data_IF_989947619976
#
_entry.id   IF_989947619976
#
_cell.length_a   1.000
_cell.length_b   1.000
_cell.length_c   1.000
_cell.angle_alpha   90.00
_cell.angle_beta   90.00
_cell.angle_gamma   90.00
#
_symmetry.space_group_name_H-M   'P 1'
#
loop_
_entity.id
_entity.type
_entity.pdbx_description
1 polymer ?
#
# COMPACT_ATOMS: atom_id res chain seq x y z
N UNK A 1 -24.10 -8.74 -9.02
CA UNK A 1 -23.07 -8.59 -10.50
C UNK A 1 -22.03 -7.58 -10.76
N UNK A 2 -22.54 -6.67 -11.22
CA UNK A 2 -21.23 -5.34 -11.62
C UNK A 2 -19.48 -5.22 -10.11
N UNK A 3 -20.26 -5.15 -9.43
CA UNK A 3 -19.62 -4.77 -8.06
C UNK A 3 -18.40 -5.91 -7.60
N UNK A 4 -19.24 -6.86 -7.70
CA UNK A 4 -18.45 -8.80 -7.21
C UNK A 4 -17.20 -8.79 -8.25
N UNK A 5 -17.64 -8.36 -9.64
CA UNK A 5 -16.66 -8.04 -10.52
C UNK A 5 -15.43 -7.42 -10.50
N UNK A 6 -15.64 -6.08 -10.05
CA UNK A 6 -15.02 -5.03 -9.41
C UNK A 6 -14.05 -5.38 -8.38
N UNK A 7 -14.18 -5.80 -7.23
CA UNK A 7 -14.20 -6.94 -6.27
C UNK A 7 -12.43 -7.76 -6.60
N UNK A 8 -13.61 -8.57 -7.81
CA UNK A 8 -12.95 -10.06 -8.02
C UNK A 8 -11.68 -9.64 -9.29
N UNK A 9 -11.48 -8.04 -9.80
CA UNK A 9 -11.02 -7.63 -11.01
C UNK A 9 -9.53 -7.13 -9.58
N UNK A 10 -9.97 -6.25 -8.42
CA UNK A 10 -8.73 -6.15 -7.53
C UNK A 10 -8.19 -6.73 -7.23
N UNK A 11 -8.78 -7.84 -6.50
CA UNK A 11 -8.27 -8.95 -5.86
C UNK A 11 -6.99 -9.36 -6.99
N UNK A 12 -7.80 -10.20 -8.31
CA UNK A 12 -6.55 -10.25 -9.13
C UNK A 12 -5.70 -9.77 -9.68
N UNK A 13 -5.91 -8.28 -9.82
CA UNK A 13 -5.06 -7.45 -10.08
C UNK A 13 -3.75 -7.17 -8.92
N UNK A 14 -3.96 -6.86 -7.77
CA UNK A 14 -3.01 -6.09 -6.44
C UNK A 14 -3.27 -7.72 -5.76
N UNK A 15 -3.49 -8.73 -5.96
CA UNK A 15 -2.83 -10.05 -5.06
C UNK A 15 -2.78 -11.31 -6.07
N UNK A 16 -1.94 -12.46 -5.08
CA UNK A 16 -2.45 -13.67 -5.54
C UNK A 16 -3.62 -14.07 -5.30
N UNK A 17 -4.27 -13.82 -4.57
CA UNK A 17 -5.62 -14.61 -4.38
C UNK A 17 -6.27 -14.84 -5.33
N UNK A 18 -6.34 -16.02 -6.06
CA UNK A 18 -7.43 -16.56 -7.14
C UNK A 18 -8.63 -16.11 -6.97
N UNK A 19 -8.84 -15.41 -8.17
CA UNK A 19 -10.43 -14.78 -8.26
C UNK A 19 -10.81 -15.84 -9.78
N UNK A 20 -12.07 -15.75 -9.65
CA UNK A 20 -12.76 -16.55 -11.26
C UNK A 20 -12.40 -15.40 -12.52
N UNK A 21 -12.75 -16.18 -13.59
CA UNK A 21 -12.79 -15.43 -14.59
C UNK A 21 -14.00 -14.81 -15.13
N UNK A 22 -14.81 -15.02 -14.43
CA UNK A 22 -15.94 -13.74 -14.70
C UNK A 22 -15.66 -12.44 -14.19
N UNK A 23 -14.61 -12.24 -12.99
CA UNK A 23 -14.34 -10.86 -12.90
C UNK A 23 -13.30 -9.90 -14.23
N UNK A 24 -13.23 -10.52 -14.72
CA UNK A 24 -12.27 -9.91 -15.79
C UNK A 24 -13.12 -9.58 -17.09
N UNK A 25 -14.17 -8.38 -16.68
CA UNK A 25 -14.96 -8.00 -17.49
C UNK A 25 -14.29 -6.42 -18.12
N UNK A 26 -15.03 -5.89 -18.97
CA UNK A 26 -14.19 -4.27 -19.02
C UNK A 26 -15.05 -3.44 -17.91
N UNK A 27 -15.94 -3.48 -17.28
CA UNK A 27 -16.62 -3.20 -16.33
C UNK A 27 -15.52 -3.44 -14.70
N UNK A 28 -15.45 -5.10 -14.48
CA UNK A 28 -14.23 -5.17 -13.54
C UNK A 28 -12.71 -4.28 -13.62
N UNK A 29 -12.37 -4.96 -14.38
CA UNK A 29 -10.90 -4.12 -14.81
C UNK A 29 -11.02 -2.84 -15.01
N UNK A 30 -11.87 -1.68 -15.18
CA UNK A 30 -12.11 -0.67 -14.84
C UNK A 30 -11.62 -0.15 -13.74
N UNK A 31 -13.07 -0.93 -12.80
CA UNK A 31 -13.32 -0.50 -11.17
C UNK A 31 -12.37 -1.04 -10.46
N UNK A 32 -11.39 -1.97 -11.04
CA UNK A 32 -10.43 -2.41 -10.35
C UNK A 32 -10.11 -1.52 -8.81
N UNK A 33 -9.77 -0.52 -9.33
CA UNK A 33 -8.75 0.52 -8.39
C UNK A 33 -10.13 1.19 -7.37
N UNK A 34 -11.18 1.47 -7.71
CA UNK A 34 -12.09 1.47 -6.65
C UNK A 34 -12.18 0.61 -5.42
N UNK A 35 -12.10 -0.88 -5.81
CA UNK A 35 -12.43 -1.63 -4.74
C UNK A 35 -11.01 -2.12 -4.18
N UNK A 36 -9.73 -1.38 -4.73
CA UNK A 36 -8.30 -1.56 -4.06
C UNK A 36 -7.89 -1.57 -2.50
N UNK A 37 -8.37 -0.97 -1.91
CA UNK A 37 -8.94 -0.82 -0.50
C UNK A 37 -9.29 -1.52 0.55
N UNK A 38 -10.11 -2.66 -0.33
CA UNK A 38 -10.70 -3.78 0.01
C UNK A 38 -9.43 -5.01 0.01
N UNK A 39 -8.43 -4.90 -1.05
CA UNK A 39 -7.51 -5.54 -0.64
C UNK A 39 -6.47 -5.18 0.60
N UNK A 40 -6.19 -3.94 0.82
CA UNK A 40 -5.96 -3.84 2.30
C UNK A 40 -6.32 -4.22 3.33
N UNK A 41 -7.89 -4.29 3.35
CA UNK A 41 -8.88 -4.40 4.59
C UNK A 41 -8.66 -5.94 4.51
N UNK A 42 -8.28 -7.12 3.59
CA UNK A 42 -8.20 -8.71 3.91
C UNK A 42 -7.08 -8.64 4.19
N UNK A 43 -5.90 -7.89 3.84
CA UNK A 43 -4.67 -8.41 4.37
C UNK A 43 -4.35 -7.83 5.83
N UNK A 44 -5.22 -6.57 6.18
CA UNK A 44 -5.22 -6.23 7.88
C UNK A 44 -6.78 -7.37 8.29
N UNK A 45 -6.79 -8.09 8.10
CA UNK A 45 -8.03 -9.08 8.78
C UNK A 45 -7.11 -10.33 9.24
N UNK A 46 -6.28 -10.45 8.02
CA UNK A 46 -4.83 -11.64 8.11
C UNK A 46 -4.26 -11.60 9.18
N UNK A 47 -3.49 -10.17 9.49
CA UNK A 47 -2.66 -10.01 10.49
C UNK A 47 -3.21 -9.71 11.58
N UNK A 48 -4.14 -9.53 11.70
CA UNK A 48 -4.93 -9.25 13.27
C UNK A 48 -5.34 -10.25 13.29
N UNK A 49 -6.09 -11.54 12.61
CA UNK A 49 -6.19 -13.05 13.21
C UNK A 49 -4.74 -13.83 13.65
N UNK A 50 -3.48 -13.01 13.34
CA UNK A 50 -2.22 -13.75 13.28
C UNK A 50 -1.80 -13.29 14.72
N UNK A 51 -2.12 -11.70 14.51
CA UNK A 51 -1.79 -11.13 16.17
C UNK A 51 -2.48 -12.03 17.00
N UNK A 52 -4.05 -11.97 16.94
CA UNK A 52 -4.73 -12.55 17.85
C UNK A 52 -4.22 -13.82 18.27
N UNK A 53 -3.96 -15.52 17.46
CA UNK A 53 -3.68 -16.83 17.43
C UNK A 53 -2.14 -15.96 18.21
N UNK A 54 -1.57 -15.53 17.72
CA UNK A 54 -0.10 -15.50 18.70
C UNK A 54 0.21 -14.98 19.94
N UNK A 55 -1.09 -14.16 20.43
CA UNK A 55 -0.98 -13.31 21.34
C UNK A 55 -1.66 -14.91 22.25
N UNK A 56 -3.15 -15.54 21.61
CA UNK A 56 -3.42 -16.44 23.13
C UNK A 56 -2.42 -17.66 22.77
N UNK A 57 -1.43 -18.04 22.24
CA UNK A 57 -0.47 -18.95 21.95
C UNK A 57 0.94 -18.00 22.53
N UNK A 58 1.18 -17.40 23.18
CA UNK A 58 2.10 -16.82 24.10
C UNK A 58 3.71 -16.71 22.62
N UNK A 59 3.17 -16.69 21.33
CA UNK A 59 4.00 -16.83 20.47
C UNK A 59 5.32 -15.63 21.12
N UNK A 60 6.56 -15.91 20.89
CA UNK A 60 7.63 -14.79 20.65
C UNK A 60 7.45 -13.30 19.94
N UNK A 61 7.67 -12.50 20.24
CA UNK A 61 7.52 -11.19 19.61
C UNK A 61 8.28 -11.34 18.15
N UNK A 62 9.29 -12.06 17.97
CA UNK A 62 10.13 -11.39 16.71
C UNK A 62 9.73 -12.77 16.14
N UNK A 63 8.85 -13.81 16.29
CA UNK A 63 8.09 -14.75 15.53
C UNK A 63 6.90 -13.92 14.72
N UNK A 64 6.31 -13.22 15.93
CA UNK A 64 4.80 -12.49 15.14
C UNK A 64 5.39 -11.37 14.22
N UNK A 65 6.71 -10.58 14.70
CA UNK A 65 6.87 -9.72 13.52
C UNK A 65 7.56 -10.39 12.52
N UNK A 66 8.06 -11.66 12.35
CA UNK A 66 8.35 -12.27 10.84
C UNK A 66 7.47 -12.56 10.18
N UNK A 67 6.41 -13.18 10.81
CA UNK A 67 5.13 -13.49 9.84
C UNK A 67 4.39 -12.27 9.35
N UNK A 68 4.12 -11.51 10.52
CA UNK A 68 3.55 -9.87 9.77
C UNK A 68 4.19 -9.16 9.12
N UNK A 69 5.67 -9.34 8.83
CA UNK A 69 6.21 -8.88 7.57
C UNK A 69 6.37 -9.55 6.17
N UNK A 70 5.96 -11.21 6.75
CA UNK A 70 5.62 -12.03 5.71
C UNK A 70 4.28 -12.20 4.90
N UNK A 71 3.19 -12.25 5.91
CA UNK A 71 2.08 -11.69 5.47
C UNK A 71 1.94 -11.19 4.48
N UNK A 72 1.80 -9.55 3.95
CA UNK A 72 1.67 -8.75 2.76
C UNK A 72 2.40 -9.36 1.79
N UNK A 73 3.34 -9.73 1.76
CA UNK A 73 4.59 -10.38 0.67
C UNK A 73 3.41 -11.60 0.26
N UNK A 74 3.08 -12.47 1.22
CA UNK A 74 2.15 -13.87 0.04
C UNK A 74 0.63 -13.37 -0.03
N UNK A 75 -0.15 -12.31 0.45
CA UNK A 75 -1.06 -11.77 -0.62
C UNK A 75 -1.14 -10.56 -1.57
N UNK A 76 -0.15 -10.10 -1.65
CA UNK A 76 0.43 -9.22 -2.72
C UNK A 76 1.11 -9.58 -3.61
N UNK A 77 1.91 -10.80 -3.60
CA UNK A 77 2.75 -12.03 -4.26
C UNK A 77 3.97 -10.40 -4.33
N UNK A 78 3.94 -9.98 -3.62
CA UNK A 78 5.58 -8.97 -3.54
C UNK A 78 5.20 -7.86 -4.63
N UNK A 79 4.35 -7.36 -5.42
CA UNK A 79 4.36 -6.10 -6.19
C UNK A 79 4.66 -4.74 -5.92
N UNK A 80 4.51 -4.57 -4.43
CA UNK A 80 4.37 -3.23 -4.12
C UNK A 80 5.43 -3.41 -3.66
N UNK A 81 6.08 -4.40 -3.17
CA UNK A 81 8.01 -4.16 -2.58
C UNK A 81 9.11 -4.36 -3.95
N UNK A 82 8.54 -4.61 -5.22
CA UNK A 82 8.67 -4.65 -6.33
C UNK A 82 8.88 -3.73 -6.62
N UNK A 83 8.29 -2.57 -6.61
CA UNK A 83 7.81 -1.45 -6.81
C UNK A 83 8.83 -0.42 -5.75
N UNK A 84 9.35 -0.89 -4.40
CA UNK A 84 10.24 -0.54 -3.85
C UNK A 84 11.71 -0.73 -4.31
N UNK A 85 11.64 -1.41 -4.79
CA UNK A 85 13.09 -2.03 -5.35
C UNK A 85 13.44 -0.97 -6.65
N UNK A 86 12.07 -1.51 -7.44
CA UNK A 86 12.77 -0.49 -8.82
C UNK A 86 12.85 1.07 -8.44
N UNK A 87 11.81 1.53 -7.85
CA UNK A 87 11.62 2.94 -7.34
C UNK A 87 13.17 3.20 -6.76
N UNK A 88 13.57 2.58 -5.99
CA UNK A 88 15.05 2.82 -4.97
C UNK A 88 15.60 2.78 -6.06
N UNK A 89 16.19 2.06 -7.28
CA UNK A 89 16.87 1.90 -8.36
C UNK A 89 17.26 3.28 -9.01
N UNK A 90 15.96 3.34 -9.64
CA UNK A 90 15.77 4.31 -10.50
C UNK A 90 16.05 6.23 -9.75
N UNK A 91 15.51 5.78 -8.53
CA UNK A 91 16.09 7.09 -7.63
C UNK A 91 17.52 7.52 -7.40
N UNK A 92 18.16 6.23 -7.14
CA UNK A 92 19.66 6.40 -6.88
C UNK A 92 20.38 6.82 -8.18
N UNK A 93 20.00 6.28 -9.18
CA UNK A 93 20.98 6.33 -10.26
C UNK A 93 20.87 8.19 -10.68
N UNK A 94 20.84 9.13 -10.53
CA UNK A 94 20.95 9.91 -10.65
C UNK A 94 20.77 10.45 -11.99
N UNK A 95 20.14 9.93 -12.89
CA UNK A 95 19.88 9.36 -14.54
C UNK A 95 18.62 10.58 -14.99
N UNK A 96 18.60 11.34 -15.88
CA UNK A 96 17.34 11.71 -16.43
C UNK A 96 16.48 10.84 -16.36
N UNK A 97 14.84 11.47 -16.39
CA UNK A 97 13.54 11.23 -16.13
C UNK A 97 13.36 9.81 -17.53
N UNK A 98 13.69 10.06 -18.39
CA UNK A 98 13.48 9.12 -19.24
C UNK A 98 13.95 7.46 -19.21
N UNK A 99 15.41 7.72 -18.89
CA UNK A 99 16.80 7.28 -18.13
C UNK A 99 16.14 5.91 -16.85
N UNK A 100 15.45 7.03 -15.76
CA UNK A 100 14.80 5.94 -14.74
C UNK A 100 13.75 5.29 -14.87
N UNK A 101 12.55 5.83 -16.29
CA UNK A 101 11.98 5.11 -16.55
C UNK A 101 12.44 3.74 -17.02
N UNK A 102 12.89 3.42 -17.92
CA UNK A 102 13.66 2.35 -18.08
C UNK A 102 14.10 1.80 -17.06
N UNK A 103 15.08 2.19 -15.99
CA UNK A 103 15.57 1.16 -14.72
C UNK A 103 14.37 0.61 -14.48
N UNK A 104 13.42 1.14 -14.17
CA UNK A 104 12.17 0.50 -13.41
C UNK A 104 11.23 -0.59 -14.32
N UNK A 105 12.12 -0.91 -15.43
CA UNK A 105 11.73 -1.85 -15.93
C UNK A 105 12.52 -2.80 -16.70
N UNK A 106 13.71 -2.79 -16.63
CA UNK A 106 14.84 -3.85 -16.21
C UNK A 106 14.48 -5.04 -15.24
N UNK A 107 14.43 -5.77 -15.82
CA UNK A 107 14.01 -6.93 -14.92
C UNK A 107 14.93 -7.68 -13.70
N UNK A 108 16.30 -6.79 -13.81
CA UNK A 108 17.68 -7.26 -12.67
C UNK A 108 17.29 -5.80 -11.72
N UNK A 109 17.42 -6.63 -10.58
CA UNK A 109 17.59 -5.65 -9.63
C UNK A 109 18.88 -5.11 -9.50
N UNK A 110 18.87 -3.54 -9.05
CA UNK A 110 19.89 -2.94 -8.99
C UNK A 110 20.79 -3.17 -7.40
N UNK A 111 21.57 -2.98 -7.09
CA UNK A 111 22.12 -2.99 -5.53
C UNK A 111 21.05 -2.02 -4.69
N UNK A 112 20.80 -0.57 -5.63
CA UNK A 112 20.26 0.21 -4.39
C UNK A 112 18.91 0.14 -4.37
N UNK A 113 18.73 -1.07 -5.36
CA UNK A 113 16.82 -1.36 -4.72
C UNK A 113 17.17 -2.52 -3.80
N UNK A 114 17.95 -3.59 -3.96
CA UNK A 114 18.49 -4.41 -2.87
C UNK A 114 18.30 -4.01 -1.47
N UNK A 115 19.20 -2.85 -1.41
CA UNK A 115 19.73 -1.77 0.06
C UNK A 115 18.39 -1.19 -0.06
N UNK A 116 17.50 -0.94 -0.64
CA UNK A 116 16.49 -0.16 -0.03
C UNK A 116 15.30 -1.05 0.44
N UNK A 117 14.76 -2.35 -0.02
CA UNK A 117 14.44 -3.26 0.33
C UNK A 117 15.01 -4.25 1.28
N UNK A 118 15.91 -4.30 2.02
CA UNK A 118 16.43 -4.80 2.96
C UNK A 118 16.57 -3.90 4.64
N UNK A 119 17.09 -2.60 3.84
CA UNK A 119 16.68 -1.43 5.14
C UNK A 119 14.91 -0.86 5.41
N UNK A 120 14.21 -1.26 4.61
CA UNK A 120 12.77 -1.31 4.33
C UNK A 120 12.63 -2.51 5.46
N UNK A 121 12.93 -4.14 5.06
CA UNK A 121 12.05 -4.80 5.98
C UNK A 121 12.92 -4.94 7.18
N UNK A 122 14.69 -4.29 7.30
CA UNK A 122 14.86 -4.16 8.80
C UNK A 122 13.71 -3.07 9.65
N UNK A 123 13.46 -2.30 8.85
CA UNK A 123 12.06 -1.42 9.95
C UNK A 123 11.09 -2.04 9.89
N UNK A 124 10.68 -2.21 9.10
CA UNK A 124 9.41 -2.57 9.28
C UNK A 124 9.23 -4.01 10.63
N UNK A 125 10.28 -5.09 10.43
CA UNK A 125 10.52 -5.93 11.08
C UNK A 125 10.69 -5.42 12.74
N UNK A 126 11.63 -4.75 12.94
CA UNK A 126 11.55 -3.72 14.05
C UNK A 126 10.16 -3.20 15.01
N UNK A 127 9.84 -2.20 14.11
CA UNK A 127 8.46 -1.83 14.24
C UNK A 127 7.37 -3.27 14.66
N UNK A 128 7.17 -4.08 14.44
CA UNK A 128 6.22 -4.98 14.41
C UNK A 128 6.69 -5.68 15.42
N UNK A 129 8.14 -5.79 15.49
CA UNK A 129 8.40 -6.41 16.87
C UNK A 129 8.48 -5.84 18.61
N UNK A 130 7.60 -4.52 18.20
CA UNK A 130 7.44 -3.54 19.50
C UNK A 130 5.89 -2.88 19.24
N UNK A 131 5.05 -4.03 18.45
CA UNK A 131 3.65 -3.81 18.09
C UNK A 131 3.39 -4.69 19.13
N UNK A 132 2.43 -3.72 19.82
CA UNK A 132 1.39 -3.68 21.06
C UNK A 132 0.52 -5.23 20.22
N UNK A 133 0.58 -6.35 20.65
CA UNK A 133 -0.38 -7.34 20.45
C UNK A 133 -2.20 -6.68 20.97
N UNK A 134 -3.06 -5.75 20.77
CA UNK A 134 -4.17 -5.34 21.66
C UNK A 134 -5.03 -4.92 19.83
N UNK A 135 -6.08 -5.25 20.28
CA UNK A 135 -6.87 -5.18 19.57
C UNK A 135 -7.19 -4.18 18.56
N UNK A 136 -6.42 -2.46 19.36
CA UNK A 136 -6.71 -1.68 19.03
C UNK A 136 -5.50 -0.91 18.09
N UNK A 137 -4.90 -1.64 18.49
CA UNK A 137 -3.60 -1.68 17.18
C UNK A 137 -3.81 -2.23 16.19
N UNK A 138 -3.90 -3.28 16.46
CA UNK A 138 -4.34 -4.05 15.04
C UNK A 138 -5.68 -3.43 14.07
N UNK A 139 -6.62 -2.76 14.90
CA UNK A 139 -7.54 -2.16 13.73
C UNK A 139 -7.18 -0.81 13.40
N UNK A 140 -6.20 0.10 14.07
CA UNK A 140 -5.41 1.29 13.93
C UNK A 140 -4.65 0.46 12.30
N UNK A 141 -3.55 -0.63 12.81
CA UNK A 141 -3.19 -0.94 11.78
C UNK A 141 -3.67 -1.58 10.35
N UNK A 142 -5.03 -1.99 10.04
CA UNK A 142 -6.03 -3.12 9.46
C UNK A 142 -6.15 -1.40 8.66
N UNK A 143 -6.99 -0.39 9.62
CA UNK A 143 -7.16 1.23 8.79
C UNK A 143 -6.33 1.84 7.78
N UNK A 144 -5.21 1.69 8.56
CA UNK A 144 -4.29 2.23 8.17
C UNK A 144 -3.69 1.42 6.45
N UNK A 145 -3.56 0.16 6.49
CA UNK A 145 -3.58 -0.41 5.47
C UNK A 145 -4.65 -0.36 4.23
N UNK A 146 -6.08 0.26 4.79
CA UNK A 146 -7.09 0.73 3.59
C UNK A 146 -6.93 2.13 3.22
N UNK A 147 -6.37 3.09 4.33
CA UNK A 147 -6.23 4.43 4.20
C UNK A 147 -5.14 4.34 2.91
N UNK A 148 -3.69 4.17 3.32
CA UNK A 148 -2.89 3.89 1.76
C UNK A 148 -3.45 3.48 0.29
N UNK A 149 -4.04 2.48 0.15
CA UNK A 149 -4.74 1.72 -0.58
C UNK A 149 -5.51 2.84 -1.51
N UNK A 150 -6.17 3.52 -0.21
CA UNK A 150 -7.36 4.81 -0.69
C UNK A 150 -6.56 5.81 -1.28
N UNK A 151 -5.93 6.30 -0.88
CA UNK A 151 -4.48 7.32 -1.08
C UNK A 151 -3.96 7.10 -2.50
N UNK A 152 -3.26 5.80 -2.82
CA UNK A 152 -2.47 5.30 -3.55
C UNK A 152 -3.31 5.23 -5.01
N UNK A 153 -4.56 5.10 -4.85
CA UNK A 153 -5.56 4.89 -5.59
C UNK A 153 -6.10 5.99 -6.42
N UNK A 154 -6.68 7.01 -5.30
CA UNK A 154 -6.58 8.77 -5.76
C UNK A 154 -5.46 9.19 -6.37
N UNK A 155 -4.59 8.87 -6.64
CA UNK A 155 -3.08 9.47 -6.61
C UNK A 155 -2.82 8.70 -8.29
N UNK A 156 -3.58 7.73 -8.48
CA UNK A 156 -3.15 6.68 -9.84
C UNK A 156 -4.52 7.38 -10.62
N UNK A 157 -5.63 7.80 -9.86
CA UNK A 157 -7.22 8.18 -10.69
C UNK A 157 -6.65 9.80 -11.01
N UNK A 158 -6.02 10.34 -10.10
CA UNK A 158 -5.79 11.92 -10.38
C UNK A 158 -4.71 12.76 -11.07
N UNK A 159 -3.32 12.42 -10.95
CA UNK A 159 -2.30 12.35 -11.06
C UNK A 159 -2.13 12.06 -12.69
N UNK A 160 -1.30 12.91 -13.04
CA UNK A 160 -0.76 12.51 -14.49
C UNK A 160 -0.24 11.30 -14.53
N UNK A 161 -0.21 10.32 -15.66
CA UNK A 161 0.58 9.22 -15.54
C UNK A 161 2.09 9.19 -16.37
N UNK A 162 3.01 8.35 -15.77
CA UNK A 162 4.40 8.87 -16.04
C UNK A 162 4.50 8.70 -17.67
N UNK A 163 3.83 7.69 -18.48
CA UNK A 163 3.79 6.96 -19.51
C UNK A 163 2.63 6.26 -19.89
N UNK A 164 1.79 6.59 -20.82
CA UNK A 164 0.79 6.55 -21.87
C UNK A 164 0.85 4.94 -21.96
N UNK A 165 1.47 3.73 -22.38
CA UNK A 165 1.44 2.76 -22.05
C UNK A 165 1.50 1.85 -20.77
N UNK A 166 1.43 2.43 -19.73
CA UNK A 166 2.08 1.48 -18.19
C UNK A 166 0.25 1.34 -17.70
N UNK A 167 0.87 0.82 -16.05
CA UNK A 167 -0.60 -0.16 -15.68
C UNK A 167 -1.23 1.40 -15.29
N UNK A 168 -0.66 2.29 -14.27
CA UNK A 168 -1.67 3.35 -13.91
C UNK A 168 -2.43 4.15 -14.88
N UNK A 169 -1.67 4.31 -16.23
CA UNK A 169 -2.61 5.04 -17.29
C UNK A 169 -3.44 3.50 -18.18
N UNK A 170 -3.67 2.47 -17.82
CA UNK A 170 -4.44 1.47 -18.35
C UNK A 170 -5.87 1.31 -16.87
N UNK A 171 -5.08 1.73 -15.78
CA UNK A 171 -6.03 1.60 -14.93
C UNK A 171 -7.11 2.67 -14.44
N UNK A 172 -6.61 3.97 -14.98
CA UNK A 172 -7.50 5.43 -14.69
C UNK A 172 -7.88 5.68 -16.41
N UNK A 173 -9.36 5.03 -16.92
CA UNK A 173 -10.16 5.49 -17.96
C UNK A 173 -10.28 6.70 -17.93
N UNK A 174 -9.85 7.83 -18.20
CA UNK A 174 -10.72 9.29 -18.68
C UNK A 174 -11.90 9.44 -18.35
N UNK A 175 -12.89 8.85 -19.15
CA UNK A 175 -14.44 8.68 -18.64
C UNK A 175 -15.18 8.26 -17.42
N UNK A 176 -14.24 7.74 -16.51
CA UNK A 176 -15.01 7.33 -14.98
C UNK A 176 -14.87 7.67 -13.86
N UNK A 177 -13.94 8.67 -13.96
CA UNK A 177 -13.42 9.53 -12.30
C UNK A 177 -14.28 9.61 -11.29
N UNK A 178 -15.20 10.17 -11.59
CA UNK A 178 -16.02 10.26 -10.01
C UNK A 178 -16.48 8.87 -9.24
N UNK A 179 -17.06 7.69 -10.50
CA UNK A 179 -17.39 6.14 -10.58
C UNK A 179 -16.00 5.70 -9.33
N UNK A 180 -14.97 6.11 -9.27
CA UNK A 180 -13.84 6.00 -8.80
C UNK A 180 -13.41 6.47 -7.79
N UNK A 181 -13.31 7.94 -7.91
CA UNK A 181 -12.97 8.44 -6.68
C UNK A 181 -13.60 8.84 -5.57
N UNK A 182 -15.07 9.04 -5.80
CA UNK A 182 -16.02 8.90 -5.03
C UNK A 182 -15.73 7.71 -4.00
N UNK A 183 -15.50 6.27 -4.36
CA UNK A 183 -15.39 5.54 -3.29
C UNK A 183 -13.82 4.90 -2.46
N UNK A 184 -13.03 5.98 -3.24
CA UNK A 184 -11.96 6.36 -2.59
C UNK A 184 -11.94 6.88 -1.77
N UNK A 185 -12.43 8.15 -2.11
CA UNK A 185 -12.61 9.34 -0.91
C UNK A 185 -13.51 8.64 0.33
N UNK A 186 -14.41 8.02 0.20
CA UNK A 186 -15.09 7.51 1.53
C UNK A 186 -14.07 6.24 1.90
N UNK A 187 -13.51 5.41 1.72
CA UNK A 187 -12.74 4.67 2.44
C UNK A 187 -11.54 5.46 2.91
N UNK A 188 -11.04 6.52 2.21
CA UNK A 188 -9.97 7.07 2.89
C UNK A 188 -10.65 7.47 4.11
N UNK A 189 -11.46 8.61 4.30
CA UNK A 189 -12.43 9.08 5.28
C UNK A 189 -12.67 8.13 6.44
N UNK A 190 -13.29 7.16 5.88
CA UNK A 190 -13.63 6.05 6.89
C UNK A 190 -12.50 5.26 7.72
N UNK A 191 -11.53 4.84 6.94
CA UNK A 191 -10.28 4.46 7.46
C UNK A 191 -9.72 5.52 8.24
N UNK A 192 -9.45 7.14 8.01
CA UNK A 192 -9.08 7.60 9.16
C UNK A 192 -9.43 7.82 10.13
N UNK A 193 -10.98 7.98 9.87
CA UNK A 193 -11.94 8.24 11.22
C UNK A 193 -11.64 6.62 11.74
N UNK A 194 -12.15 5.77 11.55
CA UNK A 194 -11.42 4.42 12.27
C UNK A 194 -10.03 4.09 12.97
N UNK A 195 -8.78 4.92 12.34
CA UNK A 195 -7.60 5.11 13.13
C UNK A 195 -7.94 6.22 14.36
N UNK A 196 -8.66 7.20 14.31
CA UNK A 196 -8.70 7.83 15.44
C UNK A 196 -9.42 7.43 16.44
N UNK A 197 -10.56 6.23 15.93
CA UNK A 197 -11.21 5.73 16.86
C UNK A 197 -10.96 4.60 17.82
N UNK A 198 -10.16 4.08 17.04
CA UNK A 198 -9.05 3.12 17.72
C UNK A 198 -7.66 3.17 18.96
N UNK A 199 -7.20 4.20 17.88
CA UNK A 199 -5.90 5.10 18.59
C UNK A 199 -5.99 6.38 19.26
N UNK A 200 -7.19 7.11 18.93
CA UNK A 200 -7.22 8.72 19.40
C UNK A 200 -6.28 9.72 18.82
N UNK A 201 -5.29 10.07 19.72
CA UNK A 201 -4.69 11.38 19.44
C UNK A 201 -3.52 10.37 18.24
N UNK A 202 -3.00 9.37 17.97
CA UNK A 202 -2.07 8.40 17.55
C UNK A 202 -2.78 7.80 16.45
N UNK A 203 -3.84 7.52 16.19
CA UNK A 203 -4.78 7.34 15.16
C UNK A 203 -4.62 8.66 14.23
N UNK A 204 -5.09 9.80 14.62
CA UNK A 204 -4.71 11.31 13.87
C UNK A 204 -3.53 11.34 13.38
N UNK A 205 -2.54 11.20 14.37
CA UNK A 205 -0.90 11.78 13.82
C UNK A 205 -0.66 10.50 12.54
N UNK A 206 -1.26 9.13 12.74
CA UNK A 206 -1.16 8.26 11.73
C UNK A 206 -1.65 8.53 10.59
N UNK A 207 -3.11 9.35 10.51
CA UNK A 207 -3.69 9.83 9.43
C UNK A 207 -2.68 11.12 9.18
N UNK A 208 -2.07 12.02 9.47
CA UNK A 208 -1.11 13.18 9.09
C UNK A 208 0.29 12.43 8.50
N UNK A 209 0.81 11.05 8.94
CA UNK A 209 1.63 10.61 8.32
C UNK A 209 1.70 10.11 7.29
N UNK A 210 0.12 9.33 6.96
CA UNK A 210 -0.09 8.75 5.34
C UNK A 210 -0.40 9.88 4.56
N UNK A 211 -0.90 11.39 4.73
CA UNK A 211 -0.99 12.61 3.99
C UNK A 211 0.55 13.03 3.62
N UNK A 212 1.29 13.17 4.65
CA UNK A 212 2.77 13.49 4.96
C UNK A 212 3.14 12.69 3.48
N UNK A 213 3.02 11.48 3.53
CA UNK A 213 3.72 10.65 2.58
C UNK A 213 3.22 10.68 1.22
N UNK A 214 1.79 10.67 1.25
CA UNK A 214 0.93 11.13 -0.13
C UNK A 214 1.69 12.50 -0.81
N UNK A 215 1.81 13.50 0.10
CA UNK A 215 2.52 14.95 -0.51
C UNK A 215 3.91 14.72 -0.69
N UNK A 216 4.81 13.79 -0.03
CA UNK A 216 5.87 13.08 -0.75
C UNK A 216 5.93 12.54 -1.61
N UNK A 217 5.34 11.18 -1.99
CA UNK A 217 5.35 10.73 -3.38
C UNK A 217 4.96 11.61 -4.60
N UNK A 218 3.72 12.28 -4.24
CA UNK A 218 3.39 13.51 -5.19
C UNK A 218 4.41 14.12 -5.94
N UNK A 219 5.67 15.22 -4.50
CA UNK A 219 6.48 15.82 -5.29
C UNK A 219 7.40 14.60 -5.64
N UNK A 220 7.78 13.72 -5.30
CA UNK A 220 8.72 12.70 -6.29
C UNK A 220 8.40 12.30 -7.62
N UNK A 221 6.88 11.83 -7.82
CA UNK A 221 6.23 11.38 -9.38
C UNK A 221 6.44 12.32 -9.99
N UNK A 222 5.97 13.75 -9.56
CA UNK A 222 5.97 14.81 -10.48
C UNK A 222 7.10 15.24 -11.06
N UNK A 223 8.13 16.07 -10.11
CA UNK A 223 9.49 16.35 -9.90
C UNK A 223 10.35 15.10 -10.70
N UNK A 224 10.42 14.22 -10.04
CA UNK A 224 11.66 12.92 -10.74
C UNK A 224 11.05 11.89 -11.98
N UNK A 225 9.62 11.77 -12.42
CA UNK A 225 9.02 10.84 -12.94
C UNK A 225 8.17 11.78 -14.35
N UNK A 226 7.56 12.55 -13.77
CA UNK A 226 6.76 13.36 -14.95
C UNK A 226 5.73 13.16 -14.66
N UNK A 227 5.32 12.31 -13.51
CA UNK A 227 3.97 11.10 -13.44
C UNK A 227 4.25 10.22 -12.33
N UNK A 228 2.71 8.96 -12.30
CA UNK A 228 2.61 8.17 -11.68
C UNK A 228 3.36 6.82 -12.25
N UNK A 229 3.49 5.77 -11.83
CA UNK A 229 3.57 4.55 -12.45
C UNK A 229 3.39 3.49 -11.13
N UNK A 230 2.81 2.28 -11.49
CA UNK A 230 2.73 1.15 -11.10
C UNK A 230 3.50 0.97 -9.92
N UNK A 231 4.76 0.88 -10.05
CA UNK A 231 5.84 0.53 -9.43
C UNK A 231 6.07 2.04 -7.99
N UNK A 232 5.56 2.93 -8.60
CA UNK A 232 6.05 4.69 -7.51
C UNK A 232 4.73 4.12 -6.72
N UNK A 233 3.57 3.89 -7.13
CA UNK A 233 1.66 3.60 -6.30
C UNK A 233 2.74 2.70 -5.30
N UNK A 234 3.44 1.41 -5.66
CA UNK A 234 4.04 0.51 -4.96
C UNK A 234 4.89 0.81 -3.53
N UNK A 235 5.84 1.59 -4.15
CA UNK A 235 6.70 2.17 -3.90
C UNK A 235 6.21 3.64 -2.28
N UNK A 236 5.18 4.29 -2.81
CA UNK A 236 4.80 5.23 -1.69
C UNK A 236 3.53 4.14 -0.96
N UNK A 237 2.90 2.63 -1.20
CA UNK A 237 2.48 2.18 -0.29
C UNK A 237 3.30 1.52 1.11
N UNK A 238 4.46 1.57 0.63
CA UNK A 238 5.53 0.95 1.66
C UNK A 238 5.88 2.21 2.46
N UNK A 239 6.43 2.97 2.01
CA UNK A 239 6.70 4.27 2.76
C UNK A 239 5.29 4.89 3.93
N UNK A 240 4.42 4.85 3.24
CA UNK A 240 3.13 5.30 3.90
C UNK A 240 2.87 4.40 4.78
N UNK A 241 2.78 3.29 4.49
CA UNK A 241 2.49 2.22 5.95
C UNK A 241 3.63 2.24 7.01
N UNK A 242 5.13 1.96 6.84
CA UNK A 242 6.22 1.77 7.11
C UNK A 242 5.96 3.65 8.18
N UNK A 243 5.80 4.30 8.05
CA UNK A 243 5.67 5.75 8.48
C UNK A 243 4.25 5.69 9.87
N UNK A 244 2.98 5.49 9.32
CA UNK A 244 2.14 4.90 9.85
C UNK A 244 2.00 3.65 11.30
N UNK A 245 2.76 3.07 10.53
CA UNK A 245 3.69 1.89 11.81
C UNK A 245 4.12 2.57 12.67
N UNK A 246 5.25 3.38 12.25
CA UNK A 246 6.19 3.90 13.00
C UNK A 246 5.43 4.86 14.11
N UNK A 247 4.44 5.53 12.87
CA UNK A 247 3.84 6.55 14.41
C UNK A 247 2.63 5.62 15.73
N UNK A 248 2.07 4.46 15.11
CA UNK A 248 1.09 3.62 15.48
C UNK A 248 2.30 3.07 17.40
N UNK A 249 3.63 2.45 16.89
CA UNK A 249 4.51 1.64 17.59
C UNK A 249 5.30 2.85 18.79
N UNK A 250 5.41 4.24 18.26
CA UNK A 250 5.72 5.07 18.82
C UNK A 250 5.18 5.39 19.77
N UNK A 251 3.69 5.75 19.89
CA UNK A 251 2.26 6.35 20.52
C UNK A 251 1.99 4.98 21.75
N UNK A 252 2.35 4.24 20.79
CA UNK A 252 1.89 2.94 21.96
C UNK A 252 3.01 3.14 23.13
N UNK A 253 4.06 3.03 22.94
CA UNK A 253 5.32 3.12 23.67
C UNK A 253 5.48 4.54 24.93
N UNK A 254 4.47 5.83 24.48
CA UNK A 254 4.10 7.21 25.38
C UNK A 254 3.17 6.75 26.34
N UNK A 255 2.21 5.36 26.31
CA UNK A 255 0.37 5.50 26.82
C UNK A 255 1.02 4.35 27.91
#
# INVERSE_FOLDING_TARGET
MKIAEAIGAAFGTFSRIPVPKSAWTDFGSTHALAAFPLVGLAEGFLMMAWGHVANLLGVPATIVAAVLVALPMAVTGGIHLDGLCDTSDALASWAPRERKLEIMHDPRAGAFGVIGVVVYLILQFSLFTALPLTAGAFLALLCSLVFSRALSGLAVECWPAARADGMAARLSPAKKRAAIVVPLCAFAAASAAGMVACAQAVGALMAVAGLSALAWYRHVALSRFGGVTGDLAGWFLQWAELAMLAVLVAGGMLL
#
